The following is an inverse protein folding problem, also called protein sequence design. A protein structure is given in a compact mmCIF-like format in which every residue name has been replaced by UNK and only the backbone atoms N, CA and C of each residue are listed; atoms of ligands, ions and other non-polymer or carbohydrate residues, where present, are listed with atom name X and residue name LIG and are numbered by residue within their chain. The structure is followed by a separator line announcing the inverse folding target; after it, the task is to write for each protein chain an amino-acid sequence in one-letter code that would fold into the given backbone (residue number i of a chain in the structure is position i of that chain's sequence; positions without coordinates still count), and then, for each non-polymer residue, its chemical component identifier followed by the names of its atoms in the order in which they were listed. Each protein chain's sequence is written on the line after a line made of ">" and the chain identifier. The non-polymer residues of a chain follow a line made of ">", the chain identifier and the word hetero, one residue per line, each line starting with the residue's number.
data_IF_827402310649
#
_entry.id   IF_827402310649
#
_cell.length_a   1.000
_cell.length_b   1.000
_cell.length_c   1.000
_cell.angle_alpha   90.00
_cell.angle_beta   90.00
_cell.angle_gamma   90.00
#
_symmetry.space_group_name_H-M   'P 1'
#
loop_
_entity.id
_entity.type
_entity.pdbx_description
1 polymer ?
#
# COMPACT_ATOMS: atom_id res chain seq x y z
N UNK A 1 3.82 10.39 11.03
CA UNK A 1 2.64 9.53 10.93
C UNK A 1 2.07 9.81 11.90
N UNK A 2 0.88 10.44 12.50
CA UNK A 2 0.06 10.46 13.61
C UNK A 2 -0.76 8.82 13.26
N UNK A 3 -1.27 8.35 14.19
CA UNK A 3 -2.12 7.53 14.39
C UNK A 3 -3.37 7.54 13.00
N UNK A 4 -3.40 8.11 12.64
CA UNK A 4 -4.78 8.28 11.38
C UNK A 4 -4.17 8.15 10.55
N UNK A 5 -3.11 8.57 10.01
CA UNK A 5 -2.18 7.84 8.48
C UNK A 5 -1.68 6.25 8.61
N UNK A 6 -1.42 6.01 10.26
CA UNK A 6 -1.54 4.39 10.23
C UNK A 6 -2.81 3.83 9.54
N UNK A 7 -3.61 4.24 9.89
CA UNK A 7 -4.93 3.48 9.85
C UNK A 7 -5.49 3.82 8.33
N UNK A 8 -5.15 4.33 7.74
CA UNK A 8 -5.57 4.91 6.19
C UNK A 8 -5.07 3.95 5.12
N UNK A 9 -3.79 3.69 5.39
CA UNK A 9 -2.74 3.35 4.86
C UNK A 9 -2.97 1.47 5.31
N UNK A 10 -3.57 1.17 6.45
CA UNK A 10 -3.79 0.02 6.68
C UNK A 10 -4.93 -0.44 6.31
N UNK A 11 -6.37 0.28 6.08
CA UNK A 11 -7.27 0.04 5.40
C UNK A 11 -7.30 0.19 4.01
N UNK A 12 -6.25 1.33 3.11
CA UNK A 12 -6.02 0.96 1.61
C UNK A 12 -5.69 -0.59 1.62
N UNK A 13 -4.69 -1.03 2.07
CA UNK A 13 -4.12 -2.21 1.87
C UNK A 13 -4.58 -3.32 2.27
N UNK A 14 -5.51 -3.20 3.42
CA UNK A 14 -6.86 -4.20 3.86
C UNK A 14 -8.01 -4.64 2.18
N UNK A 15 -8.14 -3.53 1.99
CA UNK A 15 -9.04 -3.37 0.69
C UNK A 15 -8.41 -3.73 -0.59
N UNK A 16 -7.02 -3.56 -1.06
CA UNK A 16 -6.38 -4.08 -1.88
C UNK A 16 -6.11 -5.36 -2.07
N UNK A 17 -5.91 -6.23 -0.59
CA UNK A 17 -5.45 -7.43 -0.13
C UNK A 17 -6.94 -8.37 -0.54
N UNK A 18 -8.14 -7.55 0.09
CA UNK A 18 -9.82 -8.35 0.52
C UNK A 18 -10.55 -8.15 -1.27
N UNK A 19 -10.47 -7.00 -1.86
CA UNK A 19 -11.29 -6.77 -2.86
C UNK A 19 -10.27 -6.64 -4.24
N UNK A 20 -9.24 -7.31 -4.33
CA UNK A 20 -8.44 -7.20 -5.01
C UNK A 20 -8.08 -6.44 -5.97
N UNK A 21 -8.39 -4.74 -6.25
CA UNK A 21 -8.30 -3.89 -6.04
C UNK A 21 -6.56 -3.31 -5.95
N UNK A 22 -5.73 -2.34 -7.12
CA UNK A 22 -4.89 -1.96 -7.02
C UNK A 22 -4.86 -0.87 -5.70
N UNK A 23 -4.12 -1.22 -5.52
CA UNK A 23 -3.15 0.21 -4.38
C UNK A 23 -2.12 1.03 -4.69
N UNK A 24 -2.06 1.93 -4.94
CA UNK A 24 -0.84 2.78 -4.76
C UNK A 24 0.03 3.45 -3.87
N UNK A 25 1.06 3.08 -3.50
CA UNK A 25 1.92 3.23 -2.55
C UNK A 25 2.92 3.96 -2.86
N UNK A 26 3.06 5.31 -2.01
CA UNK A 26 4.11 6.06 -1.63
C UNK A 26 5.29 5.88 -1.15
N UNK A 27 6.35 5.33 -0.79
CA UNK A 27 7.48 5.11 0.04
C UNK A 27 8.44 6.71 0.08
N UNK A 28 8.76 6.56 1.64
CA UNK A 28 9.67 7.36 1.79
C UNK A 28 10.92 7.04 0.87
N UNK A 29 11.76 7.44 0.49
CA UNK A 29 13.39 7.36 -0.16
C UNK A 29 14.03 8.19 0.15
N UNK A 30 15.12 8.05 0.63
CA UNK A 30 16.45 8.77 1.21
C UNK A 30 16.47 9.97 0.07
N UNK A 31 16.51 9.56 -1.26
CA UNK A 31 17.08 10.14 -2.44
C UNK A 31 15.71 10.69 -3.33
N UNK A 32 15.02 9.50 -3.61
CA UNK A 32 14.13 9.99 -4.48
C UNK A 32 12.23 8.99 -3.97
N UNK A 33 11.76 10.11 -3.82
CA UNK A 33 10.05 9.02 -3.51
C UNK A 33 9.97 8.11 -4.43
N UNK A 34 9.47 6.60 -4.32
CA UNK A 34 9.39 5.91 -5.03
C UNK A 34 7.59 5.53 -4.87
N UNK A 35 6.90 5.28 -6.44
CA UNK A 35 6.01 5.09 -6.00
C UNK A 35 5.51 3.28 -6.56
N UNK A 36 4.78 2.61 -6.13
CA UNK A 36 4.45 1.45 -6.19
C UNK A 36 2.93 1.30 -6.21
N UNK A 37 2.81 0.83 -7.66
CA UNK A 37 1.27 0.41 -8.13
C UNK A 37 1.08 -0.72 -8.20
N UNK A 38 -0.21 -1.54 -7.72
CA UNK A 38 0.17 -3.00 -7.73
C UNK A 38 -1.28 -3.45 -7.24
N UNK A 39 -1.34 -5.13 -6.71
CA UNK A 39 -2.61 -5.34 -5.93
C UNK A 39 -1.86 -6.21 -4.69
N UNK A 40 -2.33 -5.60 -3.66
CA UNK A 40 -1.82 -6.78 -2.34
C UNK A 40 -1.80 -8.00 -3.14
N UNK A 41 -1.18 -8.72 -2.90
CA UNK A 41 -1.10 -9.91 -3.13
C UNK A 41 -0.80 -11.25 -1.74
N UNK A 42 -0.30 -10.45 -0.70
CA UNK A 42 0.25 -10.92 0.75
C UNK A 42 -0.11 -9.65 1.92
N UNK A 43 -0.27 -10.21 2.77
CA UNK A 43 0.06 -8.97 4.22
C UNK A 43 0.74 -9.68 4.83
N UNK A 44 2.10 -9.21 5.89
CA UNK A 44 2.54 -9.77 6.83
C UNK A 44 2.96 -8.79 7.39
N UNK A 45 1.76 -9.06 8.51
CA UNK A 45 1.55 -7.87 9.63
C UNK A 45 2.45 -8.01 11.04
N UNK A 46 3.18 -9.31 11.26
CA UNK A 46 3.95 -9.75 11.77
C UNK A 46 5.41 -8.74 11.77
N UNK A 47 5.87 -8.69 10.60
CA UNK A 47 7.05 -8.08 9.68
C UNK A 47 6.42 -7.04 9.68
N UNK A 48 5.65 -6.24 8.99
CA UNK A 48 4.66 -4.93 8.94
C UNK A 48 5.48 -5.00 7.60
N UNK A 49 5.10 -5.76 6.57
CA UNK A 49 5.51 -5.81 5.05
C UNK A 49 4.29 -6.21 4.18
N UNK A 50 4.12 -6.33 3.10
CA UNK A 50 3.55 -6.54 2.09
C UNK A 50 4.17 -6.60 0.46
N UNK A 51 3.40 -7.73 0.12
CA UNK A 51 3.86 -8.45 -1.39
C UNK A 51 2.34 -7.40 -2.67
N UNK A 52 3.08 -6.93 -2.98
CA UNK A 52 2.62 -5.92 -4.63
C UNK A 52 3.80 -6.41 -5.83
N UNK A 53 2.57 -7.19 -6.60
CA UNK A 53 3.41 -7.55 -7.84
C UNK A 53 4.55 -8.07 -7.72
N UNK A 54 4.70 -8.82 -6.78
CA UNK A 54 5.73 -10.51 -6.61
C UNK A 54 6.96 -9.57 -5.59
N UNK A 55 6.90 -8.01 -4.87
CA UNK A 55 7.80 -7.64 -4.96
C UNK A 55 7.35 -7.24 -3.10
N UNK A 56 8.11 -7.37 -2.49
CA UNK A 56 8.02 -7.23 -0.98
C UNK A 56 8.09 -5.94 -0.52
N UNK A 57 7.72 -5.04 0.01
CA UNK A 57 7.22 -3.74 0.63
C UNK A 57 7.07 -3.18 2.09
N UNK A 58 8.56 -3.11 2.48
CA UNK A 58 7.95 -2.89 4.32
C UNK A 58 7.14 -1.74 4.11
N UNK A 59 6.36 -1.70 5.47
CA UNK A 59 5.16 -0.42 5.77
C UNK A 59 6.42 0.65 6.44
N UNK A 60 7.53 0.37 6.89
CA UNK A 60 8.28 1.20 7.58
C UNK A 60 9.04 2.72 6.55
N UNK A 61 9.21 1.82 5.38
CA UNK A 61 9.48 2.68 3.78
C UNK A 61 8.28 3.60 3.76
N UNK A 62 6.81 3.42 4.54
CA UNK A 62 5.76 3.75 3.63
C UNK A 62 5.47 5.14 4.00
N UNK A 63 5.24 6.16 3.39
CA UNK A 63 5.18 7.19 3.66
C UNK A 63 3.08 7.63 3.34
N UNK A 64 2.66 7.11 2.67
CA UNK A 64 1.02 7.27 2.06
C UNK A 64 0.75 5.56 1.52
N UNK A 65 -0.27 5.44 1.21
CA UNK A 65 -1.02 4.66 0.16
C UNK A 65 -2.53 4.88 0.17
N UNK A 66 -3.00 4.83 -1.01
CA UNK A 66 -4.35 4.88 -1.48
C UNK A 66 -4.67 3.78 -2.26
N UNK A 67 -5.87 3.36 -1.79
CA UNK A 67 -6.70 2.46 -2.73
C UNK A 67 -7.22 2.99 -4.30
N UNK A 68 -6.57 2.31 -5.62
CA UNK A 68 -7.02 3.10 -6.61
C UNK A 68 -7.96 2.82 -6.47
N UNK A 69 -8.88 3.90 -6.84
CA UNK A 69 -10.48 3.41 -7.14
C UNK A 69 -10.30 2.65 -8.71
N UNK A 70 -10.45 2.01 -8.56
CA UNK A 70 -11.20 0.94 -9.94
C UNK A 70 -12.18 2.31 -10.51
N UNK A 71 -11.23 2.63 -11.62
CA UNK A 71 -12.23 3.49 -12.20
C UNK A 71 -13.63 2.84 -12.67
N UNK A 72 -14.38 3.47 -12.03
CA UNK A 72 -16.11 3.12 -12.25
C UNK A 72 -16.15 3.46 -13.65
N UNK A 73 -15.75 2.93 -14.63
CA UNK A 73 -16.37 3.08 -15.93
C UNK A 73 -17.13 3.28 -16.39
N UNK A 74 -18.14 4.68 -16.37
CA UNK A 74 -19.27 5.02 -16.59
C UNK A 74 -19.96 4.28 -17.66
#
# INVERSE_FOLDING_TARGET
>A
MDEQENELVARALGDSFSMKVSVRVLLYGEFEQREVNGVVERLDQLRRRFMVDGEWVSFADVEGASAGESASVR
#
